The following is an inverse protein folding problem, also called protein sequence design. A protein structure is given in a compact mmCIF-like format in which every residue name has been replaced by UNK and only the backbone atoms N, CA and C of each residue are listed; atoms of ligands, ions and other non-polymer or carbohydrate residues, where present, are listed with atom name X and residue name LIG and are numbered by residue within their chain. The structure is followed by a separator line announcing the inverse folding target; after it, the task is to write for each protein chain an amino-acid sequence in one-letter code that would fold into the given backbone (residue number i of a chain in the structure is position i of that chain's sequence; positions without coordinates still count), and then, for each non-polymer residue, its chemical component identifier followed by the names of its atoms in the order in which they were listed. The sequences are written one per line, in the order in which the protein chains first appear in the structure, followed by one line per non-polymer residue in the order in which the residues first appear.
data_IF_454390722935
#
_entry.id   IF_454390722935
#
_cell.length_a   1.000
_cell.length_b   1.000
_cell.length_c   1.000
_cell.angle_alpha   90.00
_cell.angle_beta   90.00
_cell.angle_gamma   90.00
#
_symmetry.space_group_name_H-M   'P 1'
#
loop_
_entity.id
_entity.type
_entity.pdbx_description
1 polymer ?
#
# COMPACT_ATOMS: atom_id res chain seq x y z
N UNK A 1 6.43 7.38 18.88
CA UNK A 1 6.80 6.57 17.33
C UNK A 1 6.47 8.26 16.54
N UNK A 2 6.95 8.36 15.29
CA UNK A 2 7.10 9.43 14.82
C UNK A 2 6.01 9.17 13.37
N UNK A 3 6.05 10.31 12.89
CA UNK A 3 5.07 10.19 11.76
C UNK A 3 5.88 9.72 10.74
N UNK A 4 7.02 9.74 10.19
CA UNK A 4 7.87 9.13 9.05
C UNK A 4 8.31 7.57 9.47
N UNK A 5 8.64 7.14 10.97
CA UNK A 5 8.65 5.82 11.24
C UNK A 5 7.63 4.79 10.97
N UNK A 6 6.40 5.57 10.50
CA UNK A 6 5.01 5.14 10.17
C UNK A 6 5.14 4.36 9.13
N UNK A 7 5.24 5.59 8.74
CA UNK A 7 5.43 5.48 6.49
C UNK A 7 6.04 4.62 6.16
N UNK A 8 7.27 4.77 7.02
CA UNK A 8 8.27 3.82 6.37
C UNK A 8 7.81 2.37 6.50
N UNK A 9 7.65 2.29 7.72
CA UNK A 9 7.10 0.80 7.81
C UNK A 9 5.72 0.00 7.31
N UNK A 10 4.67 1.28 6.99
CA UNK A 10 3.73 1.04 6.12
C UNK A 10 4.04 0.49 4.34
N UNK A 11 4.91 1.79 4.46
CA UNK A 11 5.57 1.62 2.86
C UNK A 11 6.37 -0.09 2.25
N UNK A 12 6.65 -0.28 3.74
CA UNK A 12 7.93 -1.46 3.66
C UNK A 12 6.51 -2.62 3.47
N UNK A 13 5.70 -2.68 4.42
CA UNK A 13 4.75 -3.50 4.33
C UNK A 13 3.95 -3.62 3.26
N UNK A 14 3.63 -2.79 2.62
CA UNK A 14 3.04 -2.47 1.42
C UNK A 14 3.82 -2.92 -0.25
N UNK A 15 4.96 -2.82 -0.25
CA UNK A 15 6.39 -3.30 -0.99
C UNK A 15 6.35 -4.56 -0.73
N UNK A 16 5.89 -5.55 0.25
CA UNK A 16 6.27 -6.74 1.15
C UNK A 16 5.24 -7.50 0.43
N UNK A 17 3.60 -7.18 0.08
CA UNK A 17 2.50 -7.73 0.12
C UNK A 17 1.42 -7.31 -1.17
N UNK A 18 2.19 -6.34 -2.41
CA UNK A 18 2.13 -5.97 -3.45
C UNK A 18 0.32 -5.60 -3.03
N UNK A 19 0.23 -4.28 -2.19
CA UNK A 19 -0.96 -4.08 -1.56
C UNK A 19 -1.23 -2.65 -1.83
N UNK A 20 -2.10 -2.06 -2.75
CA UNK A 20 -2.09 -0.71 -2.56
C UNK A 20 -2.12 0.12 -1.81
N UNK A 21 -2.19 1.66 -1.56
CA UNK A 21 -2.07 2.47 -0.24
C UNK A 21 -3.49 2.56 -0.20
N UNK A 22 -4.60 2.88 -1.07
CA UNK A 22 -5.81 2.99 -0.92
C UNK A 22 -6.67 2.12 -0.25
N UNK A 23 -6.02 0.97 -0.68
CA UNK A 23 -6.65 -0.43 -0.42
C UNK A 23 -6.29 -1.03 0.91
N UNK A 24 -5.33 -0.34 1.45
CA UNK A 24 -4.97 -0.42 2.97
C UNK A 24 -5.36 -0.17 4.21
N UNK A 25 -5.58 1.66 3.59
CA UNK A 25 -5.99 2.86 4.18
C UNK A 25 -7.62 1.60 4.56
N UNK A 26 -8.61 1.52 3.50
CA UNK A 26 -9.69 1.26 3.28
C UNK A 26 -9.53 0.20 4.20
N UNK A 27 -9.23 -1.23 4.20
CA UNK A 27 -9.41 -2.28 4.82
C UNK A 27 -8.90 -1.65 6.27
N UNK A 28 -8.06 -1.34 6.78
CA UNK A 28 -7.38 -0.80 8.21
C UNK A 28 -8.29 -0.36 8.62
N UNK A 29 -8.56 0.73 8.70
CA UNK A 29 -9.50 2.00 8.92
C UNK A 29 -10.90 2.47 8.65
N UNK A 30 -10.84 2.31 7.21
CA UNK A 30 -11.81 2.69 5.74
C UNK A 30 -11.54 4.10 5.38
N UNK A 31 -10.54 4.52 5.14
CA UNK A 31 -10.40 5.65 4.97
C UNK A 31 -8.70 5.77 4.23
N UNK A 32 -9.53 5.48 2.60
CA UNK A 32 -8.66 5.24 1.34
C UNK A 32 -7.55 6.34 1.38
N UNK A 33 -8.15 7.77 1.89
CA UNK A 33 -7.46 8.99 2.02
C UNK A 33 -6.14 8.99 3.00
N UNK A 34 -6.37 7.92 3.59
CA UNK A 34 -5.51 8.25 5.25
C UNK A 34 -3.77 8.00 4.36
N UNK A 35 -3.09 7.33 3.74
CA UNK A 35 -1.77 7.38 3.45
C UNK A 35 -1.41 8.39 2.59
N UNK A 36 -2.25 9.06 1.73
CA UNK A 36 -2.14 9.66 1.06
C UNK A 36 -1.52 11.35 1.52
N UNK A 37 -2.27 11.30 3.35
CA UNK A 37 -2.15 12.21 4.36
C UNK A 37 -1.02 11.99 4.78
N UNK A 38 -0.89 10.78 5.16
CA UNK A 38 0.76 10.59 5.75
C UNK A 38 1.67 10.79 5.25
N UNK A 39 1.45 10.83 3.31
CA UNK A 39 2.62 10.93 2.60
C UNK A 39 2.80 12.67 2.37
N UNK A 40 1.91 13.44 3.37
CA UNK A 40 1.62 14.74 3.01
C UNK A 40 2.12 15.62 4.46
N UNK A 41 3.00 14.61 5.15
CA UNK A 41 3.42 15.21 6.42
C UNK A 41 2.29 15.00 7.59
N UNK A 42 0.56 15.10 7.38
CA UNK A 42 -0.08 14.96 8.29
C UNK A 42 -0.44 13.89 9.02
N UNK A 43 -0.34 14.49 10.69
CA UNK A 43 0.01 13.78 11.53
C UNK A 43 -1.47 13.06 11.71
N UNK A 44 -1.32 11.79 12.40
CA UNK A 44 -2.58 11.01 12.28
C UNK A 44 -2.81 10.65 13.72
N UNK A 45 -3.83 10.50 14.42
CA UNK A 45 -4.15 10.02 15.73
C UNK A 45 -3.63 8.94 16.09
N UNK A 46 -3.65 8.59 17.36
CA UNK A 46 -2.84 7.77 17.87
C UNK A 46 -3.78 6.88 17.76
N UNK A 47 -5.04 6.36 18.58
CA UNK A 47 -5.84 5.21 17.87
C UNK A 47 -6.09 4.83 16.68
N UNK A 48 -5.80 5.67 15.62
CA UNK A 48 -5.63 5.14 13.99
C UNK A 48 -4.45 4.92 13.75
N UNK A 49 -2.72 5.35 14.34
CA UNK A 49 -1.97 4.87 13.98
C UNK A 49 -1.66 2.87 14.85
N UNK A 50 -2.79 2.81 15.64
CA UNK A 50 -2.91 1.65 16.73
C UNK A 50 -3.35 0.74 15.90
N UNK A 51 -4.75 1.22 15.13
CA UNK A 51 -5.53 0.09 14.37
C UNK A 51 -4.59 -0.29 13.07
N UNK A 52 -3.51 0.47 12.37
CA UNK A 52 -2.64 0.59 11.42
C UNK A 52 -1.93 -0.84 11.64
N UNK A 53 -1.23 -0.48 13.06
CA UNK A 53 -0.63 -1.53 13.45
C UNK A 53 -0.74 -2.56 13.97
N UNK A 54 -2.35 -2.66 14.34
CA UNK A 54 -2.82 -3.99 14.29
C UNK A 54 -2.78 -4.75 13.26
N UNK A 55 -3.48 -4.05 12.04
CA UNK A 55 -3.52 -4.66 10.80
C UNK A 55 -2.30 -4.95 10.16
N UNK A 56 -1.98 -4.77 10.19
CA UNK A 56 -0.32 -5.20 9.91
C UNK A 56 0.11 -6.32 10.20
N UNK A 57 -0.02 -6.51 11.56
CA UNK A 57 0.57 -8.09 12.46
C UNK A 57 -0.84 -8.86 12.24
N UNK A 58 -2.27 -8.75 12.00
CA UNK A 58 -3.02 -9.74 11.61
C UNK A 58 -3.00 -10.08 10.24
N UNK A 59 -2.75 -8.97 8.99
CA UNK A 59 -2.60 -9.63 7.97
C UNK A 59 -1.17 -10.20 7.61
N UNK A 60 0.09 -9.98 8.29
CA UNK A 60 1.27 -10.61 8.47
C UNK A 60 0.87 -12.27 9.22
N UNK A 61 0.36 -12.39 10.32
CA UNK A 61 -0.17 -13.67 10.62
C UNK A 61 -0.61 -14.45 10.11
N UNK A 62 -1.66 -14.03 9.26
CA UNK A 62 -2.50 -14.62 8.17
C UNK A 62 -1.37 -15.58 7.10
N UNK A 63 -1.00 -14.39 6.47
CA UNK A 63 -0.11 -14.77 5.46
C UNK A 63 1.51 -15.42 5.69
N UNK A 64 1.71 -15.56 6.86
CA UNK A 64 2.52 -16.52 7.51
C UNK A 64 2.19 -17.81 7.52
N UNK A 65 0.69 -17.70 7.76
CA UNK A 65 0.30 -19.10 8.15
C UNK A 65 -0.01 -19.71 7.05
N UNK A 66 -0.81 -18.48 5.82
CA UNK A 66 -0.66 -19.59 4.19
C UNK A 66 0.57 -19.65 4.04
N UNK A 67 1.23 -19.18 4.13
CA UNK A 67 3.08 -19.36 3.38
C UNK A 67 3.06 -20.66 3.53
N UNK A 68 3.38 -20.86 5.41
CA UNK A 68 3.27 -22.28 5.88
C UNK A 68 3.04 -23.53 5.43
N UNK A 69 1.53 -23.14 5.04
CA UNK A 69 0.43 -23.92 4.66
C UNK A 69 1.05 -24.53 3.32
N UNK A 70 1.14 -23.25 2.49
CA UNK A 70 1.09 -23.39 0.79
C UNK A 70 2.44 -24.29 0.48
N UNK A 71 4.20 -23.71 1.45
CA UNK A 71 5.16 -24.54 1.40
C UNK A 71 5.17 -25.71 2.16
N UNK A 72 3.90 -26.28 2.24
CA UNK A 72 3.39 -27.43 3.03
C UNK A 72 2.78 -28.44 1.71
N UNK A 73 2.88 -27.76 0.42
CA UNK A 73 1.50 -28.66 -0.02
C UNK A 73 1.75 -27.98 -1.61
N UNK A 74 2.63 -27.18 -1.92
CA UNK A 74 2.41 -27.04 -3.76
C UNK A 74 4.29 -26.43 -3.98
N UNK A 75 4.57 -26.72 -5.58
CA UNK A 75 5.74 -26.43 -6.00
C UNK A 75 5.05 -24.71 -6.72
N UNK A 76 6.39 -23.91 -6.90
CA UNK A 76 6.30 -23.08 -7.63
C UNK A 76 5.61 -22.49 -8.60
N UNK A 77 4.83 -21.31 -8.55
CA UNK A 77 4.08 -20.90 -9.59
C UNK A 77 2.78 -20.51 -9.86
N UNK A 78 2.66 -18.78 -10.24
CA UNK A 78 1.39 -18.64 -10.84
C UNK A 78 0.83 -17.24 -9.90
N UNK A 79 1.23 -16.26 -10.17
CA UNK A 79 0.72 -15.07 -9.62
C UNK A 79 0.64 -14.06 -10.33
N UNK A 80 -0.27 -14.05 -11.69
CA UNK A 80 -0.23 -12.82 -12.60
C UNK A 80 -0.36 -11.54 -12.44
N UNK A 81 0.39 -11.17 -12.90
CA UNK A 81 0.33 -9.61 -12.10
C UNK A 81 -0.65 -8.83 -13.58
N UNK A 82 -1.58 -8.39 -12.39
CA UNK A 82 -2.20 -7.29 -13.60
C UNK A 82 -1.43 -6.01 -13.68
N UNK A 83 -0.98 -5.93 -14.55
CA UNK A 83 -0.32 -4.30 -14.86
C UNK A 83 -0.72 -2.68 -14.37
N UNK A 84 -0.06 -2.34 -14.14
CA UNK A 84 -0.36 -0.79 -13.44
C UNK A 84 -1.29 0.09 -14.87
N UNK A 85 -2.49 -0.09 -14.95
CA UNK A 85 -3.47 0.59 -15.58
C UNK A 85 -3.07 2.36 -14.97
N UNK A 86 -2.34 3.30 -15.81
CA UNK A 86 -1.92 3.90 -15.60
C UNK A 86 -1.06 5.23 -16.23
N UNK A 87 -2.42 5.07 -17.56
CA UNK A 87 -2.01 6.30 -18.64
C UNK A 87 -3.57 7.04 -18.98
N UNK A 88 -3.48 8.11 -18.17
CA UNK A 88 -4.34 9.04 -18.59
C UNK A 88 -4.21 10.46 -19.35
N UNK A 89 -4.09 10.22 -20.70
CA UNK A 89 -3.96 11.53 -21.73
C UNK A 89 -4.99 12.78 -21.38
N UNK A 90 -4.47 13.29 -20.27
CA UNK A 90 -4.88 14.94 -20.42
C UNK A 90 -4.02 15.38 -20.45
N UNK A 91 -4.47 16.18 -21.98
CA UNK A 91 -3.44 16.95 -22.86
C UNK A 91 -2.90 18.22 -22.20
N UNK A 92 -1.94 19.03 -22.64
CA UNK A 92 -1.48 20.37 -23.45
C UNK A 92 -0.87 20.79 -22.00
N UNK A 93 0.13 21.67 -22.48
CA UNK A 93 0.07 22.88 -23.06
C UNK A 93 1.59 22.98 -24.09
N UNK A 94 1.32 23.79 -25.49
CA UNK A 94 2.48 24.60 -25.49
C UNK A 94 3.82 24.65 -25.80
N UNK A 95 4.25 24.94 -27.13
CA UNK A 95 5.64 25.40 -27.25
C UNK A 95 5.92 25.29 -28.88
N UNK A 96 6.24 26.17 -29.83
CA UNK A 96 7.09 25.16 -30.88
C UNK A 96 6.93 26.18 -32.36
N UNK A 97 7.66 26.99 -32.38
CA UNK A 97 7.40 28.16 -33.49
C UNK A 97 8.32 27.71 -34.83
N UNK A 98 8.30 27.84 -35.88
CA UNK A 98 8.68 27.59 -37.33
C UNK A 98 8.10 26.77 -38.33
N UNK A 99 8.03 27.64 -39.07
CA UNK A 99 8.08 28.52 -39.96
C UNK A 99 7.05 28.95 -41.13
#
# INVERSE_FOLDING_TARGET
MTHADLLARIERFLSHTDMSASYFGHRAVGNSKLVKRLRMGRTVEIATAEKLLRFMQAEMAVRKSKARRLLRRAPEGVFEQRGPMTEAPGGSPEQGATA
#
